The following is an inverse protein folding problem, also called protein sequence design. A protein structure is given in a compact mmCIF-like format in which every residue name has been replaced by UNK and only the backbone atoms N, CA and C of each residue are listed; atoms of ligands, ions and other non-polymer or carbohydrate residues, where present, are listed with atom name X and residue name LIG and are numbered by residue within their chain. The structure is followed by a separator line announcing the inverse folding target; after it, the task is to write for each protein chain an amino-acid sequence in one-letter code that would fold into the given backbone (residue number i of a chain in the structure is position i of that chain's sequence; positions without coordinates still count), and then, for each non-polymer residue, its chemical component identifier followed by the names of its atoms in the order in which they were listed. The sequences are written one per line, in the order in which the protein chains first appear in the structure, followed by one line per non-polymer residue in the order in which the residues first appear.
data_IF_632249161621
#
_entry.id   IF_632249161621
#
_cell.length_a   1.000
_cell.length_b   1.000
_cell.length_c   1.000
_cell.angle_alpha   90.00
_cell.angle_beta   90.00
_cell.angle_gamma   90.00
#
_symmetry.space_group_name_H-M   'P 1'
#
loop_
_entity.id
_entity.type
_entity.pdbx_description
1 polymer ?
#
# COMPACT_ATOMS: atom_id res chain seq x y z
N UNK A 1 -8.63 38.90 55.67
CA UNK A 1 -7.70 38.33 54.89
C UNK A 1 -7.78 37.78 53.65
N UNK A 2 -8.39 36.24 53.30
CA UNK A 2 -9.01 35.83 51.69
C UNK A 2 -9.44 36.98 51.44
N UNK A 3 -10.42 37.39 51.43
CA UNK A 3 -11.06 38.92 51.15
C UNK A 3 -10.18 40.37 50.55
N UNK A 4 -9.05 40.43 50.71
CA UNK A 4 -8.37 40.85 50.17
C UNK A 4 -7.35 40.77 49.37
N UNK A 5 -6.79 40.09 49.71
CA UNK A 5 -6.21 39.29 48.43
C UNK A 5 -7.03 38.91 47.42
N UNK A 6 -8.20 38.70 47.42
CA UNK A 6 -9.01 38.75 46.21
C UNK A 6 -9.37 40.31 45.48
N UNK A 7 -9.67 41.14 46.21
CA UNK A 7 -9.73 42.70 45.96
C UNK A 7 -8.24 43.23 45.43
N UNK A 8 -7.46 42.55 45.64
CA UNK A 8 -5.93 43.16 45.03
C UNK A 8 -6.07 43.42 43.27
N UNK A 9 -6.16 44.35 42.75
CA UNK A 9 -6.10 44.80 41.12
C UNK A 9 -5.34 43.86 40.54
N UNK A 10 -3.94 43.67 40.97
CA UNK A 10 -2.60 43.18 40.74
C UNK A 10 -3.03 41.32 40.28
N UNK A 11 -3.76 40.86 41.17
CA UNK A 11 -4.59 39.33 41.49
C UNK A 11 -5.63 39.28 40.18
N UNK A 12 -6.39 40.49 40.29
CA UNK A 12 -7.51 40.25 39.53
C UNK A 12 -7.03 40.11 37.69
N UNK A 13 -6.22 41.16 37.70
CA UNK A 13 -5.56 41.34 36.53
C UNK A 13 -4.67 40.03 36.15
N UNK A 14 -4.06 39.47 37.06
CA UNK A 14 -3.15 38.14 36.65
C UNK A 14 -3.98 37.11 36.48
N UNK A 15 -5.16 36.99 37.42
CA UNK A 15 -6.57 35.90 36.85
C UNK A 15 -7.02 36.10 35.69
N UNK A 16 -7.26 37.40 34.82
CA UNK A 16 -8.00 37.61 33.84
C UNK A 16 -6.91 37.13 33.06
N UNK A 17 -5.64 37.54 33.05
CA UNK A 17 -4.99 36.94 31.71
C UNK A 17 -4.48 35.49 31.78
N UNK A 18 -4.56 34.51 32.84
CA UNK A 18 -4.68 33.24 33.05
C UNK A 18 -5.99 32.74 32.66
N UNK A 19 -6.85 33.07 32.90
CA UNK A 19 -8.26 32.90 31.92
C UNK A 19 -7.73 32.70 30.50
N UNK A 20 -7.82 34.13 29.73
CA UNK A 20 -7.52 34.16 28.37
C UNK A 20 -6.60 33.45 28.06
N UNK A 21 -5.14 33.02 28.62
CA UNK A 21 -4.89 32.18 28.37
C UNK A 21 -4.80 30.64 27.96
N UNK A 22 -5.57 29.90 29.23
CA UNK A 22 -6.44 28.78 29.34
C UNK A 22 -7.21 28.50 27.91
N UNK A 23 -8.33 29.39 28.19
CA UNK A 23 -9.22 29.39 27.04
C UNK A 23 -9.21 29.44 25.68
N UNK A 24 -7.77 30.21 25.47
CA UNK A 24 -7.15 30.43 23.65
C UNK A 24 -6.55 28.81 23.47
N UNK A 25 -6.17 28.87 24.71
CA UNK A 25 -5.43 27.10 24.67
C UNK A 25 -6.42 25.83 24.54
N UNK A 26 -7.71 25.71 25.13
CA UNK A 26 -8.10 25.27 24.82
C UNK A 26 -9.33 25.59 23.67
N UNK A 27 -9.59 26.42 23.38
CA UNK A 27 -10.37 26.76 21.80
C UNK A 27 -8.84 26.43 20.66
N UNK A 28 -7.96 26.25 20.71
CA UNK A 28 -6.76 25.90 19.76
C UNK A 28 -6.71 25.00 19.82
N UNK A 29 -6.54 23.41 20.96
CA UNK A 29 -6.99 22.39 21.00
C UNK A 29 -7.80 21.95 20.45
N UNK A 30 -8.91 22.36 20.53
CA UNK A 30 -10.20 21.73 20.04
C UNK A 30 -10.36 21.93 18.54
N UNK A 31 -9.86 23.62 17.74
CA UNK A 31 -9.81 23.54 17.10
C UNK A 31 -9.12 22.50 15.97
N UNK A 32 -7.60 22.24 16.64
CA UNK A 32 -6.66 21.80 15.55
C UNK A 32 -7.41 19.62 15.74
N UNK A 33 -8.02 19.79 17.03
CA UNK A 33 -8.58 18.22 16.73
C UNK A 33 -9.65 18.17 15.71
N UNK A 34 -10.72 19.05 16.08
CA UNK A 34 -11.57 19.18 14.39
C UNK A 34 -11.54 19.01 13.60
N UNK A 35 -9.97 19.99 13.00
CA UNK A 35 -9.55 20.04 11.30
C UNK A 35 -9.03 18.34 11.40
N UNK A 36 -7.98 18.06 12.19
CA UNK A 36 -7.72 17.06 11.91
C UNK A 36 -8.17 15.34 11.95
N UNK A 37 -9.55 15.84 12.59
CA UNK A 37 -10.81 14.53 12.40
C UNK A 37 -11.57 14.78 11.22
N UNK A 38 -11.27 15.66 10.54
CA UNK A 38 -12.39 16.37 9.37
C UNK A 38 -11.24 15.61 7.96
N UNK A 39 -10.00 15.95 8.29
CA UNK A 39 -9.18 15.42 7.24
C UNK A 39 -8.98 14.38 6.97
N UNK A 40 -9.11 13.37 8.18
CA UNK A 40 -8.92 12.08 8.61
C UNK A 40 -10.15 11.09 7.69
N UNK A 41 -11.31 11.71 8.33
CA UNK A 41 -12.73 11.88 7.42
C UNK A 41 -12.52 11.74 5.77
N UNK A 42 -12.02 12.95 5.63
CA UNK A 42 -11.78 13.19 3.78
C UNK A 42 -11.13 12.02 3.19
N UNK A 43 -9.85 11.80 3.90
CA UNK A 43 -8.76 10.54 3.23
C UNK A 43 -9.63 9.61 3.45
N UNK A 44 -10.29 9.16 4.36
CA UNK A 44 -11.16 7.53 4.42
C UNK A 44 -12.22 7.41 3.55
N UNK A 45 -12.71 8.43 3.34
CA UNK A 45 -13.86 8.59 2.24
C UNK A 45 -12.99 8.62 0.72
N UNK A 46 -11.64 9.32 0.36
CA UNK A 46 -11.42 9.17 -0.87
C UNK A 46 -10.65 7.47 -1.23
N UNK A 47 -10.00 7.00 0.20
CA UNK A 47 -9.28 5.43 0.03
C UNK A 47 -10.58 5.15 -0.62
N UNK A 48 -11.75 4.83 0.04
CA UNK A 48 -13.24 4.26 0.05
C UNK A 48 -13.65 4.40 -1.63
N UNK A 49 -13.63 5.59 -1.85
CA UNK A 49 -14.25 6.48 -3.44
C UNK A 49 -13.02 5.47 -4.58
N UNK A 50 -11.95 5.70 -4.29
CA UNK A 50 -11.20 5.00 -5.02
C UNK A 50 -10.79 3.37 -5.14
N UNK A 51 -11.60 2.82 -4.13
CA UNK A 51 -11.71 1.61 -4.43
C UNK A 51 -13.11 1.14 -4.93
N UNK A 52 -13.94 2.13 -4.34
CA UNK A 52 -15.39 1.66 -5.38
C UNK A 52 -15.42 2.34 -6.76
N UNK A 53 -14.44 3.09 -6.98
CA UNK A 53 -14.81 3.47 -8.43
C UNK A 53 -13.94 2.37 -9.44
N UNK A 54 -12.94 1.37 -8.63
CA UNK A 54 -12.48 0.77 -9.65
C UNK A 54 -12.98 -0.57 -9.53
N UNK A 55 -13.39 -1.10 -8.71
CA UNK A 55 -14.69 -2.71 -8.52
C UNK A 55 -15.61 -2.03 -9.84
N UNK A 56 -16.20 -1.02 -10.26
CA UNK A 56 -17.33 -0.94 -11.09
C UNK A 56 -16.73 -1.31 -12.50
N UNK A 57 -14.94 -1.13 -12.81
CA UNK A 57 -14.62 -1.69 -13.65
C UNK A 57 -14.06 -3.07 -14.11
N UNK A 58 -14.46 -3.83 -13.31
CA UNK A 58 -14.44 -5.31 -13.22
C UNK A 58 -15.61 -5.53 -13.92
N UNK A 59 -15.83 -6.41 -15.65
CA UNK A 59 -16.86 -6.55 -16.04
C UNK A 59 -17.28 -7.90 -15.03
N UNK A 60 -18.71 -7.78 -15.07
CA UNK A 60 -19.48 -8.80 -14.58
C UNK A 60 -19.20 -10.72 -15.36
N UNK A 61 -18.79 -11.23 -15.01
CA UNK A 61 -18.88 -12.78 -15.48
C UNK A 61 -19.96 -13.20 -15.67
N UNK A 62 -20.34 -13.93 -17.27
CA UNK A 62 -21.65 -13.95 -17.59
C UNK A 62 -22.03 -15.16 -16.97
N UNK A 63 -22.36 -15.59 -15.93
CA UNK A 63 -22.74 -16.80 -15.43
C UNK A 63 -23.76 -18.11 -16.18
N UNK A 64 -23.34 -18.62 -16.85
CA UNK A 64 -24.09 -19.41 -18.06
C UNK A 64 -23.79 -20.99 -17.41
N UNK A 65 -25.05 -21.49 -16.47
CA UNK A 65 -24.77 -23.03 -16.49
C UNK A 65 -25.40 -23.80 -17.51
N UNK A 66 -24.43 -24.65 -18.09
CA UNK A 66 -24.67 -25.81 -19.01
C UNK A 66 -24.50 -26.92 -18.31
N UNK A 67 -25.82 -27.40 -18.04
CA UNK A 67 -26.43 -28.85 -17.87
C UNK A 67 -26.30 -29.76 -18.77
N UNK A 68 -25.14 -30.71 -18.90
CA UNK A 68 -25.86 -31.65 -19.69
C UNK A 68 -24.67 -32.78 -19.32
N UNK A 69 -25.17 -34.27 -18.58
CA UNK A 69 -25.80 -35.08 -19.07
C UNK A 69 -24.89 -36.88 -18.90
N UNK A 70 -24.71 -37.38 -18.36
CA UNK A 70 -24.25 -38.73 -18.32
C UNK A 70 -24.84 -39.51 -19.22
N UNK A 71 -24.42 -40.26 -20.17
CA UNK A 71 -24.24 -41.31 -20.92
C UNK A 71 -23.32 -42.23 -21.61
N UNK A 72 -23.09 -43.28 -21.05
CA UNK A 72 -22.14 -44.04 -21.37
C UNK A 72 -22.54 -45.17 -22.07
N UNK A 73 -21.50 -45.85 -22.89
CA UNK A 73 -21.54 -47.11 -23.51
C UNK A 73 -20.65 -47.86 -23.91
N UNK A 74 -20.09 -49.53 -23.44
CA UNK A 74 -18.87 -49.71 -23.57
C UNK A 74 -19.04 -50.98 -24.13
N UNK A 75 -18.61 -51.45 -24.87
CA UNK A 75 -18.53 -52.81 -25.44
C UNK A 75 -17.62 -53.15 -26.72
N UNK A 76 -16.60 -53.51 -26.34
CA UNK A 76 -15.51 -54.84 -27.21
C UNK A 76 -14.70 -54.31 -28.40
N UNK A 77 -13.72 -54.83 -28.76
CA UNK A 77 -12.63 -55.46 -29.60
C UNK A 77 -13.00 -56.50 -30.33
N UNK A 78 -12.31 -56.43 -31.84
CA UNK A 78 -11.00 -57.92 -31.60
C UNK A 78 -9.93 -56.96 -32.33
N UNK A 79 -8.72 -57.38 -32.28
CA UNK A 79 -7.54 -57.04 -33.00
C UNK A 79 -7.54 -57.79 -34.14
N UNK A 80 -6.53 -57.32 -35.26
CA UNK A 80 -5.42 -58.24 -35.85
C UNK A 80 -4.67 -57.25 -36.88
N UNK A 81 -2.99 -57.34 -36.58
CA UNK A 81 -2.04 -57.05 -37.24
C UNK A 81 -2.16 -56.68 -38.77
N UNK A 82 -0.81 -55.85 -39.27
CA UNK A 82 0.37 -55.25 -38.64
C UNK A 82 0.43 -54.02 -39.61
N UNK A 83 2.08 -53.71 -38.98
CA UNK A 83 2.42 -53.68 -38.93
C UNK A 83 3.90 -52.65 -37.97
N UNK A 84 5.36 -52.53 -37.93
CA UNK A 84 6.09 -52.27 -37.31
C UNK A 84 7.54 -51.71 -38.28
N UNK A 85 8.10 -50.32 -38.01
CA UNK A 85 8.73 -50.09 -37.16
C UNK A 85 9.47 -48.29 -36.99
N UNK A 86 9.83 -48.41 -35.79
CA UNK A 86 10.62 -47.57 -35.20
C UNK A 86 11.21 -46.31 -36.09
N UNK A 87 11.45 -44.96 -35.37
CA UNK A 87 12.27 -44.55 -34.20
C UNK A 87 12.31 -42.95 -33.47
N UNK A 88 12.33 -43.45 -32.35
CA UNK A 88 12.18 -41.97 -31.04
C UNK A 88 13.66 -41.23 -31.43
N UNK A 89 13.18 -39.75 -31.22
CA UNK A 89 13.58 -39.05 -30.42
C UNK A 89 14.26 -37.34 -30.70
N UNK A 90 14.45 -36.34 -30.00
CA UNK A 90 14.85 -35.36 -29.36
C UNK A 90 15.74 -34.16 -29.94
N UNK A 91 16.05 -33.41 -30.03
CA UNK A 91 16.60 -32.31 -30.29
C UNK A 91 16.33 -31.54 -29.13
N UNK A 92 17.22 -31.06 -28.30
CA UNK A 92 17.59 -29.62 -27.13
C UNK A 92 18.81 -29.67 -27.20
N UNK A 93 19.13 -28.30 -27.04
CA UNK A 93 20.47 -27.48 -26.81
C UNK A 93 21.89 -27.70 -26.92
N UNK A 94 22.52 -26.63 -27.75
CA UNK A 94 24.12 -26.28 -27.10
C UNK A 94 23.86 -24.66 -27.67
N UNK A 95 24.40 -24.22 -26.32
CA UNK A 95 25.30 -23.01 -26.18
C UNK A 95 26.96 -23.02 -26.47
N UNK A 96 27.34 -22.30 -27.11
CA UNK A 96 28.76 -22.08 -27.05
C UNK A 96 29.28 -20.61 -27.34
N UNK A 97 30.10 -20.95 -26.57
CA UNK A 97 31.11 -19.44 -25.69
C UNK A 97 32.50 -19.52 -26.44
N UNK A 98 32.82 -18.06 -26.40
CA UNK A 98 34.18 -17.49 -26.27
C UNK A 98 34.98 -17.93 -27.30
N UNK A 99 35.81 -16.70 -28.34
CA UNK A 99 37.39 -16.79 -28.43
C UNK A 99 38.14 -15.34 -28.20
N UNK A 100 38.86 -14.81 -27.61
CA UNK A 100 39.52 -13.61 -27.53
C UNK A 100 40.72 -13.84 -27.75
N UNK A 101 41.21 -12.33 -28.45
CA UNK A 101 42.64 -12.13 -28.75
C UNK A 101 43.15 -12.79 -29.91
N UNK A 102 43.07 -11.54 -30.77
CA UNK A 102 44.95 -11.18 -31.36
C UNK A 102 44.89 -9.37 -31.16
N UNK A 103 46.15 -9.13 -31.59
CA UNK A 103 46.39 -7.73 -31.08
C UNK A 103 46.52 -6.86 -32.41
N UNK A 104 46.47 -5.55 -31.54
CA UNK A 104 47.29 -4.44 -32.12
C UNK A 104 46.55 -3.23 -33.45
N UNK A 105 46.42 -1.92 -32.89
CA UNK A 105 47.05 -1.14 -32.94
C UNK A 105 47.16 -0.20 -34.49
N UNK A 106 46.35 0.28 -34.44
CA UNK A 106 46.11 1.86 -35.90
C UNK A 106 45.39 3.02 -35.45
N UNK A 107 45.30 4.27 -35.14
CA UNK A 107 45.15 5.62 -35.24
C UNK A 107 43.30 5.65 -35.04
N UNK A 108 42.52 6.80 -34.32
CA UNK A 108 41.62 7.74 -34.53
C UNK A 108 42.29 8.98 -35.31
N UNK A 109 41.79 9.99 -35.21
CA UNK A 109 39.79 10.19 -35.41
C UNK A 109 39.55 10.26 -36.75
N UNK A 110 38.40 9.78 -37.15
CA UNK A 110 37.86 10.69 -38.24
C UNK A 110 36.20 11.13 -38.28
N UNK A 111 36.11 12.16 -38.25
CA UNK A 111 34.91 13.46 -37.92
C UNK A 111 33.45 12.00 -38.99
N UNK A 112 33.23 11.47 -37.98
CA UNK A 112 31.34 11.15 -38.43
C UNK A 112 30.91 11.66 -37.42
N UNK A 113 30.09 13.17 -37.43
CA UNK A 113 29.26 13.77 -37.58
C UNK A 113 27.94 13.12 -36.37
N UNK A 114 28.12 13.20 -35.52
CA UNK A 114 27.00 12.87 -34.55
C UNK A 114 25.75 13.98 -35.10
N UNK A 115 25.32 13.14 -36.00
CA UNK A 115 23.20 13.60 -36.14
C UNK A 115 22.95 13.59 -34.64
N UNK A 116 22.88 14.53 -34.29
CA UNK A 116 22.01 14.44 -32.51
C UNK A 116 20.67 14.57 -33.53
N UNK A 117 20.25 12.82 -33.21
CA UNK A 117 19.04 12.34 -33.65
C UNK A 117 18.33 12.38 -32.29
N UNK A 118 17.36 13.17 -32.51
CA UNK A 118 17.07 14.35 -30.59
C UNK A 118 16.65 13.35 -30.39
N UNK A 119 17.04 12.49 -29.60
CA UNK A 119 16.22 11.21 -28.80
C UNK A 119 15.22 11.88 -27.81
N UNK A 120 13.67 11.24 -28.01
CA UNK A 120 12.86 11.70 -27.24
C UNK A 120 13.11 11.28 -26.07
N UNK A 121 12.62 11.96 -25.02
CA UNK A 121 13.22 11.64 -23.66
C UNK A 121 12.86 10.34 -23.09
N UNK A 122 13.52 9.55 -23.16
CA UNK A 122 13.79 7.83 -23.39
C UNK A 122 12.69 7.24 -22.17
N UNK A 123 11.52 7.17 -22.40
CA UNK A 123 10.48 7.05 -21.30
C UNK A 123 10.76 5.87 -20.55
N UNK A 124 11.22 5.95 -19.31
CA UNK A 124 11.92 4.88 -18.70
C UNK A 124 10.64 3.96 -18.48
N UNK A 125 10.62 3.42 -18.71
CA UNK A 125 9.39 1.43 -18.55
C UNK A 125 10.16 0.55 -17.67
N UNK A 126 9.12 0.45 -16.44
CA UNK A 126 8.74 -0.57 -15.71
C UNK A 126 9.77 -1.70 -16.76
N UNK A 127 10.64 -2.60 -15.94
CA UNK A 127 11.26 -4.01 -16.50
C UNK A 127 10.20 -5.23 -16.19
N UNK A 128 8.71 -5.00 -15.43
CA UNK A 128 7.82 -5.57 -14.46
C UNK A 128 6.43 -5.59 -15.34
N UNK A 129 6.60 -4.92 -16.41
CA UNK A 129 5.58 -4.74 -17.51
C UNK A 129 4.22 -3.75 -17.29
N UNK A 130 4.48 -3.20 -15.92
CA UNK A 130 3.61 -1.47 -15.49
C UNK A 130 3.61 -0.49 -16.13
N UNK A 131 3.96 -0.18 -17.41
CA UNK A 131 4.83 0.22 -18.33
C UNK A 131 5.22 1.32 -18.12
N UNK A 132 5.25 2.91 -18.41
CA UNK A 132 6.10 3.83 -17.75
C UNK A 132 5.85 4.43 -16.63
N UNK A 133 7.21 4.78 -16.13
CA UNK A 133 6.93 5.18 -14.49
C UNK A 133 6.44 6.49 -14.81
N UNK A 134 5.41 6.76 -13.38
CA UNK A 134 4.84 7.85 -13.14
C UNK A 134 5.52 8.86 -13.00
N UNK A 135 5.33 10.20 -12.85
CA UNK A 135 5.62 11.50 -12.80
C UNK A 135 5.87 11.45 -11.05
N UNK A 136 7.21 11.73 -10.74
CA UNK A 136 7.69 12.04 -9.16
C UNK A 136 7.10 12.92 -8.80
N UNK A 137 6.43 13.13 -7.72
CA UNK A 137 6.41 14.58 -6.80
C UNK A 137 7.08 15.01 -7.00
N UNK A 138 7.15 16.23 -6.64
CA UNK A 138 8.72 17.48 -5.95
C UNK A 138 9.33 16.89 -4.74
N UNK A 139 10.50 16.84 -4.87
CA UNK A 139 11.08 16.66 -3.46
C UNK A 139 11.64 14.84 -3.23
N UNK A 140 10.84 14.19 -4.20
CA UNK A 140 11.08 12.67 -4.50
C UNK A 140 12.64 12.31 -4.71
N UNK A 141 13.32 11.33 -4.59
CA UNK A 141 14.61 11.31 -4.77
C UNK A 141 14.27 10.38 -5.92
N UNK A 142 15.15 10.90 -7.10
CA UNK A 142 15.32 10.26 -8.35
C UNK A 142 15.53 8.74 -8.81
N UNK A 143 16.17 8.19 -7.71
CA UNK A 143 15.72 6.60 -7.68
C UNK A 143 14.86 5.74 -7.23
N UNK A 144 13.98 6.69 -6.71
CA UNK A 144 12.43 6.11 -6.57
C UNK A 144 12.41 4.98 -7.63
N UNK A 145 13.05 5.12 -9.20
CA UNK A 145 13.19 4.08 -9.95
C UNK A 145 14.43 4.08 -10.88
N UNK A 146 14.45 2.78 -11.22
CA UNK A 146 13.52 1.13 -11.28
C UNK A 146 13.73 0.93 -9.98
N UNK A 147 12.85 -0.12 -9.12
CA UNK A 147 12.75 -0.07 -8.19
C UNK A 147 13.18 -1.68 -8.20
N UNK A 148 14.00 -2.31 -6.94
CA UNK A 148 14.20 -3.80 -7.16
C UNK A 148 13.73 -4.70 -7.04
N UNK A 149 11.91 -4.99 -7.07
CA UNK A 149 11.05 -5.64 -7.49
C UNK A 149 9.25 -5.31 -7.70
N UNK A 150 8.71 -6.04 -8.38
CA UNK A 150 7.55 -5.71 -9.05
C UNK A 150 6.59 -5.11 -7.57
N UNK A 151 6.62 -5.49 -6.68
CA UNK A 151 6.12 -5.22 -5.30
C UNK A 151 6.44 -4.19 -5.01
N UNK A 152 8.10 -3.75 -4.72
CA UNK A 152 8.18 -1.91 -4.54
C UNK A 152 7.89 -1.16 -5.73
N UNK A 153 8.41 -1.62 -7.20
CA UNK A 153 7.39 -0.77 -7.75
C UNK A 153 5.93 -0.56 -7.66
N UNK A 154 5.04 -1.53 -7.24
CA UNK A 154 3.20 -1.40 -7.13
C UNK A 154 3.54 0.03 -6.00
N UNK A 155 3.87 -0.64 -4.64
CA UNK A 155 4.17 0.25 -3.79
C UNK A 155 4.32 1.73 -4.39
N UNK A 156 5.46 1.87 -4.74
CA UNK A 156 5.97 3.13 -4.83
C UNK A 156 4.78 3.83 -6.26
N UNK A 157 4.38 3.18 -6.59
CA UNK A 157 3.48 3.83 -7.78
C UNK A 157 2.39 4.22 -7.20
N UNK A 158 1.61 3.16 -6.09
CA UNK A 158 0.20 3.19 -5.16
C UNK A 158 0.48 4.62 -4.56
N UNK A 159 1.76 4.64 -3.84
CA UNK A 159 1.71 6.05 -3.21
C UNK A 159 1.82 7.49 -3.90
N UNK A 160 2.47 7.18 -5.00
CA UNK A 160 2.49 8.25 -6.18
C UNK A 160 0.71 8.93 -6.33
N UNK A 161 0.58 7.80 -6.94
CA UNK A 161 -1.46 7.87 -6.99
C UNK A 161 -2.07 8.25 -6.13
N UNK A 162 -1.85 8.10 -4.81
CA UNK A 162 -2.30 8.26 -3.40
C UNK A 162 -2.03 9.87 -3.15
N UNK A 163 -0.43 9.94 -3.53
CA UNK A 163 0.16 11.78 -3.14
C UNK A 163 -0.62 12.93 -4.16
N UNK A 164 -0.87 12.48 -5.53
CA UNK A 164 -1.63 13.53 -6.39
C UNK A 164 -3.50 13.13 -5.70
N UNK A 165 -3.79 12.21 -5.49
CA UNK A 165 -4.88 12.65 -4.69
C UNK A 165 -4.83 13.48 -3.26
N UNK A 166 -4.06 13.96 -2.87
CA UNK A 166 -4.40 14.55 -1.60
C UNK A 166 -3.48 14.24 -0.12
N UNK A 167 -3.63 12.25 -0.72
CA UNK A 167 -3.74 11.66 0.45
C UNK A 167 -1.55 11.62 0.63
N UNK A 168 -1.16 12.19 1.83
CA UNK A 168 -0.16 12.05 2.23
C UNK A 168 0.45 10.01 2.89
N UNK A 169 1.00 10.13 2.41
CA UNK A 169 1.44 8.77 2.58
C UNK A 169 2.77 8.79 3.30
N UNK A 170 3.23 8.17 4.75
CA UNK A 170 5.02 8.20 4.97
C UNK A 170 5.41 7.06 4.43
N UNK A 171 4.89 6.57 4.07
CA UNK A 171 5.14 4.75 3.37
C UNK A 171 4.14 4.21 3.19
N UNK A 172 4.62 2.59 3.09
CA UNK A 172 3.27 1.78 2.67
C UNK A 172 4.02 0.57 2.67
N UNK A 173 3.11 -0.56 3.35
CA UNK A 173 3.87 -1.89 3.51
C UNK A 173 2.76 -2.81 2.37
N UNK A 174 3.21 -4.10 1.88
CA UNK A 174 2.48 -4.89 1.32
C UNK A 174 2.54 -6.11 1.92
N UNK A 175 1.46 -6.52 2.52
CA UNK A 175 1.15 -8.08 2.43
C UNK A 175 -0.16 -8.73 1.43
N UNK A 176 0.42 -9.93 0.98
CA UNK A 176 -0.14 -11.23 -0.01
C UNK A 176 -1.05 -10.09 -1.32
N UNK A 177 0.15 -9.18 -1.83
CA UNK A 177 -0.18 -8.40 -2.59
C UNK A 177 -1.25 -7.31 -2.49
N UNK A 178 -1.62 -7.18 -1.01
CA UNK A 178 -2.39 -5.80 -1.21
C UNK A 178 -1.53 -4.48 -0.49
N UNK A 179 -1.75 -3.38 -0.88
CA UNK A 179 -0.65 -2.54 -0.37
C UNK A 179 -1.71 -1.53 0.73
N UNK A 180 -1.03 -1.28 1.68
CA UNK A 180 -1.22 -1.14 3.42
C UNK A 180 -0.85 0.38 3.31
N UNK A 181 -1.25 1.71 3.08
CA UNK A 181 -0.71 3.24 2.61
C UNK A 181 -0.22 3.66 4.63
N UNK A 182 0.60 3.83 4.96
CA UNK A 182 1.51 4.47 6.51
C UNK A 182 0.50 5.92 6.33
N UNK A 183 -1.19 6.06 6.55
CA UNK A 183 -1.38 7.37 6.50
C UNK A 183 -1.57 7.63 8.29
N UNK A 184 -1.31 8.90 8.49
CA UNK A 184 -1.44 9.58 10.32
C UNK A 184 -2.72 9.32 10.78
N UNK A 185 -3.33 8.49 12.03
CA UNK A 185 -4.58 8.62 12.47
C UNK A 185 -5.59 7.47 11.96
N UNK A 186 -4.48 6.49 11.11
CA UNK A 186 -5.33 5.21 11.03
C UNK A 186 -4.23 4.21 11.45
N UNK A 187 -4.94 3.22 11.86
CA UNK A 187 -4.45 1.87 12.10
C UNK A 187 -5.20 0.75 11.91
N UNK A 188 -4.19 -0.35 10.96
CA UNK A 188 -5.14 -1.53 10.23
C UNK A 188 -4.57 -2.50 11.37
N UNK A 189 -5.66 -2.97 11.59
CA UNK A 189 -5.17 -4.12 12.74
C UNK A 189 -5.90 -5.27 12.27
N UNK A 190 -5.25 -6.60 13.03
CA UNK A 190 -5.85 -8.06 12.86
C UNK A 190 -6.42 -8.17 14.24
N UNK A 191 -7.52 -8.89 14.60
CA UNK A 191 -8.40 -9.35 15.67
C UNK A 191 -8.19 -10.74 15.37
N UNK A 192 -7.78 -10.70 16.73
CA UNK A 192 -8.28 -12.27 17.21
C UNK A 192 -8.97 -12.42 18.77
N UNK A 193 -10.01 -13.51 18.70
CA UNK A 193 -10.41 -13.97 19.40
C UNK A 193 -10.00 -15.09 20.42
N UNK A 194 -9.97 -15.24 21.75
CA UNK A 194 -9.78 -16.33 22.69
C UNK A 194 -11.08 -16.49 24.24
N UNK A 195 -11.28 -17.44 23.82
CA UNK A 195 -11.77 -17.71 25.53
C UNK A 195 -11.29 -17.46 26.75
N UNK A 196 -11.98 -17.22 27.88
CA UNK A 196 -11.98 -16.86 29.17
C UNK A 196 -13.09 -17.70 29.68
N UNK A 197 -12.24 -17.52 30.89
CA UNK A 197 -13.51 -17.92 32.18
C UNK A 197 -14.51 -16.72 32.16
N UNK A 198 -14.33 -15.34 31.80
CA UNK A 198 -15.18 -14.35 32.05
C UNK A 198 -16.09 -13.86 30.69
N UNK A 199 -15.34 -15.10 29.18
CA UNK A 199 -16.54 -14.55 28.11
C UNK A 199 -15.33 -14.25 27.06
N UNK A 200 -15.51 -14.31 26.13
CA UNK A 200 -14.70 -14.21 24.84
C UNK A 200 -13.39 -13.14 25.01
N UNK A 201 -12.18 -12.87 24.84
CA UNK A 201 -11.54 -11.85 24.58
C UNK A 201 -11.19 -11.33 23.29
N UNK A 202 -11.25 -10.47 22.70
CA UNK A 202 -10.98 -9.78 21.15
C UNK A 202 -9.53 -9.06 21.20
N UNK A 203 -8.72 -8.85 20.65
CA UNK A 203 -7.55 -8.58 21.15
C UNK A 203 -6.49 -8.25 19.76
N UNK A 204 -5.90 -7.16 19.68
CA UNK A 204 -4.79 -6.77 18.38
C UNK A 204 -3.75 -7.83 18.52
N UNK A 205 -3.74 -9.22 17.51
CA UNK A 205 -3.33 -10.20 17.17
C UNK A 205 -1.76 -9.00 16.41
N UNK A 206 -2.16 -8.07 14.98
CA UNK A 206 -1.24 -7.97 14.48
C UNK A 206 -1.51 -6.20 14.04
N UNK A 207 -0.68 -5.18 13.82
CA UNK A 207 -0.94 -3.84 13.63
C UNK A 207 -0.02 -3.22 12.53
N UNK A 208 -0.51 -2.69 11.72
CA UNK A 208 0.04 -1.43 10.84
C UNK A 208 -0.33 0.24 11.22
N UNK A 209 0.59 0.64 11.72
CA UNK A 209 0.18 2.22 11.52
C UNK A 209 1.41 3.29 11.48
N UNK A 210 0.86 4.38 11.34
CA UNK A 210 1.93 5.67 11.18
C UNK A 210 2.74 5.40 12.84
N UNK A 211 4.17 5.33 12.73
CA UNK A 211 5.03 5.72 13.63
C UNK A 211 4.78 6.03 15.14
N UNK A 212 3.94 7.36 15.09
CA UNK A 212 3.70 7.92 16.51
C UNK A 212 2.62 7.70 16.71
N UNK A 213 1.23 6.92 16.41
CA UNK A 213 0.09 6.44 16.92
C UNK A 213 0.78 5.13 17.34
N UNK A 214 1.01 4.03 16.36
CA UNK A 214 2.01 2.85 16.61
C UNK A 214 2.78 2.78 18.22
N UNK A 215 3.42 4.07 18.21
CA UNK A 215 3.99 4.27 19.70
C UNK A 215 3.12 4.82 20.80
N UNK A 216 2.48 5.47 20.95
CA UNK A 216 1.17 5.84 21.30
C UNK A 216 0.35 4.41 22.28
N UNK A 217 0.00 3.65 21.01
CA UNK A 217 -0.92 2.37 21.12
C UNK A 217 -0.05 1.69 21.91
N UNK A 218 1.28 1.69 21.38
CA UNK A 218 2.19 0.54 22.25
C UNK A 218 2.50 0.89 24.10
N UNK A 219 2.28 2.26 24.01
CA UNK A 219 3.08 3.04 25.33
C UNK A 219 1.47 2.54 26.47
N UNK A 220 0.34 2.84 25.49
CA UNK A 220 -0.78 2.64 26.43
C UNK A 220 -0.95 1.02 27.03
N UNK A 221 -0.64 0.22 25.56
CA UNK A 221 -0.53 -1.17 25.88
C UNK A 221 0.53 -1.68 26.89
N UNK A 222 1.43 -1.50 27.22
CA UNK A 222 2.62 -1.22 28.13
C UNK A 222 1.70 -1.03 29.52
N UNK A 223 1.21 -0.14 29.75
CA UNK A 223 0.70 0.88 30.94
C UNK A 223 -0.47 -0.34 31.21
N UNK A 224 -1.07 -0.86 30.20
CA UNK A 224 -2.86 -1.45 30.87
C UNK A 224 -2.35 -3.11 30.62
N UNK A 225 -1.29 -3.75 29.94
CA UNK A 225 -0.68 -5.00 30.08
C UNK A 225 -2.02 -5.66 29.23
N UNK A 226 -2.58 -6.84 30.02
CA UNK A 226 -3.69 -7.23 29.68
C UNK A 226 -4.99 -7.03 29.57
N UNK A 227 -5.16 -6.17 30.37
CA UNK A 227 -6.99 -5.51 30.28
C UNK A 227 -7.41 -4.28 28.92
N UNK A 228 -5.94 -3.93 28.06
CA UNK A 228 -6.03 -3.24 27.10
C UNK A 228 -6.98 -3.53 25.57
N UNK A 229 -7.73 -2.84 25.68
CA UNK A 229 -9.02 -3.24 24.38
C UNK A 229 -8.92 -1.90 23.36
N UNK A 230 -9.97 -1.91 22.60
CA UNK A 230 -10.26 -1.11 21.31
C UNK A 230 -10.78 -0.08 22.15
N UNK A 231 -11.30 -0.17 23.31
CA UNK A 231 -11.74 1.58 24.08
C UNK A 231 -10.48 2.36 24.61
N UNK A 232 -9.42 1.46 24.72
CA UNK A 232 -8.04 1.95 25.33
C UNK A 232 -7.31 2.87 24.26
N UNK A 233 -8.02 2.82 22.69
CA UNK A 233 -6.97 3.31 21.67
C UNK A 233 -7.64 5.01 21.72
N UNK A 234 -6.75 5.67 21.53
CA UNK A 234 -6.82 7.14 21.33
C UNK A 234 -8.13 7.74 20.15
N UNK A 235 -8.77 8.29 20.28
CA UNK A 235 -9.99 8.79 19.98
C UNK A 235 -9.79 8.97 18.20
N UNK A 236 -8.37 10.03 18.33
CA UNK A 236 -7.78 10.74 16.90
C UNK A 236 -7.45 9.41 15.95
N UNK A 237 -7.28 8.14 16.84
CA UNK A 237 -6.38 7.12 15.60
C UNK A 237 -7.87 6.35 15.11
N UNK A 238 -8.31 6.04 14.24
CA UNK A 238 -9.44 5.02 13.74
C UNK A 238 -9.00 4.28 13.04
N UNK A 239 -9.47 3.19 14.24
CA UNK A 239 -9.30 1.37 13.58
C UNK A 239 -9.65 1.33 12.62
N UNK A 240 -8.88 0.24 11.65
CA UNK A 240 -9.87 -0.10 9.89
C UNK A 240 -9.51 -1.32 10.23
N UNK A 241 -10.09 -2.23 9.19
CA UNK A 241 -9.40 -4.00 9.53
C UNK A 241 -8.62 -3.88 8.52
N UNK A 242 -7.62 -4.51 8.15
CA UNK A 242 -7.10 -5.40 6.78
C UNK A 242 -7.79 -5.16 5.52
N UNK A 243 -9.02 -5.79 5.82
CA UNK A 243 -9.85 -6.32 4.85
C UNK A 243 -10.41 -4.89 3.79
N UNK A 244 -11.18 -3.80 5.04
CA UNK A 244 -11.32 -2.40 4.45
C UNK A 244 -10.14 -1.37 4.25
N UNK A 245 -9.33 -1.68 4.88
CA UNK A 245 -8.24 -0.82 4.75
C UNK A 245 -7.21 -0.85 2.96
N UNK A 246 -7.20 -2.36 2.52
CA UNK A 246 -6.43 -2.96 2.02
C UNK A 246 -6.47 -2.44 0.46
N UNK A 247 -5.35 -2.11 0.16
CA UNK A 247 -5.84 -1.02 -1.66
C UNK A 247 -5.02 -2.69 -2.55
N UNK A 248 -5.72 -3.18 -3.74
CA UNK A 248 -5.40 -4.38 -4.49
C UNK A 248 -4.58 -2.92 -5.74
N UNK A 249 -3.27 -3.07 -5.70
CA UNK A 249 -2.42 -2.21 -6.55
C UNK A 249 -2.87 -2.36 -7.87
N UNK A 250 -3.16 -3.73 -8.50
CA UNK A 250 -3.52 -3.73 -9.92
C UNK A 250 -4.88 -3.01 -10.41
N UNK A 251 -5.99 -3.31 -9.66
CA UNK A 251 -7.21 -2.53 -9.73
C UNK A 251 -7.30 -1.29 -9.36
N UNK A 252 -6.20 -0.64 -8.27
CA UNK A 252 -5.76 1.07 -7.99
C UNK A 252 -5.07 1.54 -8.98
N UNK A 253 -4.25 1.09 -9.40
CA UNK A 253 -3.46 1.48 -11.13
C UNK A 253 -3.77 1.44 -11.99
N UNK A 254 -5.35 0.65 -12.44
CA UNK A 254 -5.74 0.45 -13.53
C UNK A 254 -4.74 -0.18 -14.51
N UNK A 255 -4.20 -1.33 -14.12
CA UNK A 255 -3.36 -2.06 -14.74
C UNK A 255 -3.53 -3.37 -15.13
N UNK A 256 -3.41 -3.92 -15.72
CA UNK A 256 -3.71 -5.32 -15.88
C UNK A 256 -3.48 -6.39 -15.00
N UNK A 257 -4.11 -7.14 -14.52
CA UNK A 257 -4.06 -8.72 -13.80
C UNK A 257 -2.99 -9.41 -13.86
N UNK A 258 -2.17 -10.10 -13.70
CA UNK A 258 -1.35 -10.97 -13.58
C UNK A 258 -1.49 -12.49 -13.46
#
# INVERSE_FOLDING_TARGET
MLRDILTSRTILIGLFFFIVIVSSSLIYSWHVQRTTEAELQQTIQAIKALKNKNKIHIPEEPNAPTTHAVHGELVDTPEQNTDTLTSTENKTLRVEATDILDMADALLPDDKVLRAQQVSPDVSVSPYGFGPYPELPEGWAADTFPSPSADHELLARVRIKLFYAGINTRGANMENGLVYPVIPGIAYVKWKEYERSDGIVRYISDMIAHPSDGLRIAAIRAEKGRVFTEADIPSDIKLMSFEEGAIDPYTFLDLPLQ
#
